data_IF_297938272253
#
_entry.id   IF_297938272253
#
_cell.length_a   1.000
_cell.length_b   1.000
_cell.length_c   1.000
_cell.angle_alpha   90.00
_cell.angle_beta   90.00
_cell.angle_gamma   90.00
#
_symmetry.space_group_name_H-M   'P 1'
#
loop_
_entity.id
_entity.type
_entity.pdbx_description
1 polymer ?
#
# COMPACT_ATOMS: atom_id res chain seq x y z
N UNK A 1 -38.97 18.21 12.41
CA UNK A 1 -38.63 16.64 12.36
C UNK A 1 -37.49 16.59 12.07
N UNK A 2 -36.26 16.01 12.70
CA UNK A 2 -35.27 15.59 12.78
C UNK A 2 -35.04 13.55 12.63
N UNK A 3 -34.45 13.76 11.28
CA UNK A 3 -34.15 12.47 11.25
C UNK A 3 -33.16 11.93 12.42
N UNK A 4 -33.02 10.40 12.60
CA UNK A 4 -32.34 10.08 13.92
C UNK A 4 -31.15 9.20 12.51
N UNK A 5 -29.45 9.89 12.94
CA UNK A 5 -28.95 9.31 12.92
C UNK A 5 -28.67 7.75 12.44
N UNK A 6 -27.72 7.19 11.69
CA UNK A 6 -27.56 5.49 11.32
C UNK A 6 -26.47 5.14 12.32
N UNK A 7 -27.08 4.00 13.82
CA UNK A 7 -26.59 3.54 14.70
C UNK A 7 -25.18 2.30 13.99
N UNK A 8 -23.76 2.23 13.71
CA UNK A 8 -22.59 1.20 13.74
C UNK A 8 -22.82 -0.21 13.45
N UNK A 9 -24.53 -0.59 14.01
CA UNK A 9 -24.94 -1.66 14.11
C UNK A 9 -24.90 -2.45 12.63
N UNK A 10 -24.86 -1.89 11.79
CA UNK A 10 -25.85 -2.29 10.61
C UNK A 10 -25.29 -3.27 9.34
N UNK A 11 -23.73 -3.15 9.06
CA UNK A 11 -23.30 -3.39 8.20
C UNK A 11 -22.47 -5.19 8.58
N UNK A 12 -22.98 -5.87 9.63
CA UNK A 12 -22.39 -7.05 9.44
C UNK A 12 -23.44 -8.17 9.58
N UNK A 13 -24.99 -7.75 9.01
CA UNK A 13 -25.63 -8.92 9.24
C UNK A 13 -26.32 -9.13 7.96
N UNK A 14 -25.81 -9.46 6.70
CA UNK A 14 -26.62 -9.98 5.27
C UNK A 14 -25.20 -11.34 4.42
N UNK A 15 -25.38 -12.08 5.10
CA UNK A 15 -24.70 -13.45 4.48
C UNK A 15 -25.39 -14.16 5.16
N UNK A 16 -26.20 -14.89 5.13
CA UNK A 16 -26.73 -15.83 5.55
C UNK A 16 -27.79 -16.84 5.09
N UNK A 17 -27.78 -17.90 4.46
CA UNK A 17 -29.03 -18.88 3.80
C UNK A 17 -29.60 -18.77 2.54
N UNK A 18 -29.30 -19.37 1.40
CA UNK A 18 -30.32 -20.27 0.80
C UNK A 18 -29.71 -21.21 0.46
N UNK A 19 -30.18 -22.64 1.05
CA UNK A 19 -29.92 -23.77 0.39
C UNK A 19 -31.18 -24.02 -0.36
N UNK A 20 -31.25 -25.17 -1.34
CA UNK A 20 -32.06 -26.26 -1.38
C UNK A 20 -31.68 -26.47 -3.43
N UNK A 21 -31.58 -27.64 -3.72
CA UNK A 21 -32.51 -28.38 -4.49
C UNK A 21 -31.20 -28.76 -5.78
N UNK A 22 -31.22 -30.31 -5.94
CA UNK A 22 -31.10 -31.26 -6.66
C UNK A 22 -30.94 -31.48 -8.43
N UNK A 23 -30.43 -32.11 -8.90
CA UNK A 23 -30.87 -33.50 -9.64
C UNK A 23 -29.45 -33.73 -10.00
N UNK A 24 -29.80 -35.06 -10.07
CA UNK A 24 -28.40 -36.63 -10.88
C UNK A 24 -29.01 -36.10 -12.27
N UNK A 25 -27.40 -36.44 -12.48
CA UNK A 25 -27.13 -36.93 -13.95
C UNK A 25 -25.53 -37.32 -13.91
N UNK A 26 -25.89 -38.85 -14.45
CA UNK A 26 -24.70 -39.86 -14.01
C UNK A 26 -24.74 -39.94 -16.06
N UNK A 27 -23.56 -39.99 -16.46
CA UNK A 27 -23.17 -41.39 -17.65
C UNK A 27 -21.37 -40.70 -17.79
N UNK A 28 -20.91 -42.30 -17.33
CA UNK A 28 -20.60 -43.28 -17.99
C UNK A 28 -18.85 -43.37 -18.63
N UNK A 29 -18.26 -44.22 -17.75
CA UNK A 29 -17.06 -44.86 -18.72
C UNK A 29 -16.74 -44.77 -19.71
N UNK A 30 -15.33 -44.57 -20.09
CA UNK A 30 -14.59 -45.66 -21.05
C UNK A 30 -12.79 -45.89 -20.91
N UNK A 31 -13.03 -46.52 -20.23
CA UNK A 31 -11.38 -46.86 -19.78
C UNK A 31 -10.57 -47.50 -21.50
N UNK A 32 -9.08 -47.45 -21.57
CA UNK A 32 -8.72 -47.41 -22.82
C UNK A 32 -7.51 -48.22 -21.91
N UNK A 33 -7.15 -49.41 -22.01
CA UNK A 33 -5.93 -49.94 -21.58
C UNK A 33 -4.84 -50.04 -22.79
N UNK A 34 -3.85 -49.83 -22.94
CA UNK A 34 -2.47 -50.70 -23.61
C UNK A 34 -1.82 -50.56 -23.23
N UNK A 35 -0.16 -50.54 -22.96
CA UNK A 35 0.72 -51.68 -23.17
C UNK A 35 1.97 -51.53 -23.05
N UNK A 36 2.26 -52.36 -22.32
CA UNK A 36 4.07 -52.18 -21.84
C UNK A 36 4.95 -52.81 -23.00
N UNK A 37 6.01 -51.97 -22.85
CA UNK A 37 7.02 -52.52 -23.33
C UNK A 37 8.36 -51.74 -23.12
N UNK A 38 9.38 -52.63 -22.33
CA UNK A 38 10.39 -52.24 -21.80
C UNK A 38 11.63 -51.66 -22.53
N UNK A 39 12.34 -50.77 -21.93
CA UNK A 39 13.47 -50.69 -22.75
C UNK A 39 14.89 -50.13 -21.20
N UNK A 40 15.32 -51.00 -20.77
CA UNK A 40 16.62 -50.68 -19.85
C UNK A 40 17.71 -49.91 -20.41
N UNK A 41 17.59 -48.89 -19.90
CA UNK A 41 18.76 -48.00 -19.77
C UNK A 41 19.95 -47.99 -18.33
N UNK A 42 20.70 -48.06 -18.90
CA UNK A 42 21.82 -48.25 -17.79
C UNK A 42 22.48 -46.77 -17.54
N UNK A 43 21.69 -45.86 -16.73
CA UNK A 43 22.35 -44.82 -16.63
C UNK A 43 23.34 -44.66 -14.93
N UNK A 44 24.28 -44.51 -15.11
CA UNK A 44 26.05 -44.35 -14.23
C UNK A 44 25.31 -43.14 -13.56
N UNK A 45 24.98 -43.05 -12.11
CA UNK A 45 24.83 -42.52 -11.17
C UNK A 45 26.36 -41.48 -10.35
N UNK A 46 26.24 -40.42 -11.31
CA UNK A 46 27.52 -39.22 -10.44
C UNK A 46 26.81 -39.05 -9.29
N UNK A 47 27.26 -38.82 -7.99
CA UNK A 47 27.11 -38.53 -6.84
C UNK A 47 26.66 -37.08 -7.05
N UNK A 48 25.51 -36.29 -6.70
CA UNK A 48 25.41 -35.38 -6.19
C UNK A 48 25.61 -34.97 -5.40
N UNK A 49 26.03 -33.51 -5.50
CA UNK A 49 27.24 -32.69 -4.91
C UNK A 49 26.02 -32.53 -3.45
N UNK A 50 26.44 -32.02 -2.13
CA UNK A 50 25.42 -31.94 -0.91
C UNK A 50 24.75 -30.53 -0.99
N UNK A 51 23.95 -29.88 -1.89
CA UNK A 51 23.53 -28.36 -0.97
C UNK A 51 23.46 -28.36 -0.06
N UNK A 52 24.24 -26.81 0.79
CA UNK A 52 24.49 -26.56 2.17
C UNK A 52 22.81 -26.56 2.41
N UNK A 53 22.75 -27.03 3.08
CA UNK A 53 21.61 -27.28 4.75
C UNK A 53 22.00 -26.17 5.44
N UNK A 54 21.10 -24.51 4.84
CA UNK A 54 21.39 -23.59 5.26
C UNK A 54 19.38 -23.28 5.26
N UNK A 55 18.18 -23.75 5.66
CA UNK A 55 17.76 -23.97 6.03
C UNK A 55 16.98 -22.71 7.03
N UNK A 56 17.24 -21.51 7.32
CA UNK A 56 16.22 -21.00 8.46
C UNK A 56 15.05 -20.24 7.95
N UNK A 57 13.61 -21.11 7.93
CA UNK A 57 13.05 -20.16 7.60
C UNK A 57 13.08 -18.59 8.13
N UNK A 58 11.93 -17.90 7.19
CA UNK A 58 12.07 -16.39 7.90
C UNK A 58 11.75 -16.28 8.83
N UNK A 59 12.05 -15.33 9.62
CA UNK A 59 12.32 -15.03 11.45
C UNK A 59 10.97 -14.68 11.36
N UNK A 60 10.00 -15.22 12.49
CA UNK A 60 8.67 -14.54 12.29
C UNK A 60 9.08 -12.84 12.82
N UNK A 61 8.62 -11.88 12.55
CA UNK A 61 9.02 -10.79 12.61
C UNK A 61 7.45 -10.67 13.73
N UNK A 62 8.30 -10.04 15.00
CA UNK A 62 7.61 -9.87 15.94
C UNK A 62 6.21 -8.68 15.95
N UNK A 63 4.96 -8.70 16.27
CA UNK A 63 3.50 -8.11 16.13
C UNK A 63 4.13 -6.57 16.16
N UNK A 64 3.32 -5.50 15.08
CA UNK A 64 3.68 -4.37 15.61
C UNK A 64 2.05 -3.96 16.58
N UNK A 65 2.45 -2.61 17.53
CA UNK A 65 1.30 -2.51 18.04
C UNK A 65 1.34 -0.77 18.11
N UNK A 66 2.48 -0.28 17.68
CA UNK A 66 2.81 1.05 17.98
C UNK A 66 3.35 2.06 16.64
N UNK A 67 2.69 3.16 16.54
CA UNK A 67 3.73 3.99 15.06
C UNK A 67 4.53 3.59 15.20
N UNK A 68 5.68 4.21 16.22
CA UNK A 68 7.23 3.97 16.10
C UNK A 68 7.52 2.64 15.59
N UNK A 69 7.08 1.52 16.02
CA UNK A 69 7.46 0.17 15.59
C UNK A 69 7.28 -0.31 14.02
N UNK A 70 5.91 0.53 13.74
CA UNK A 70 5.66 0.53 12.10
C UNK A 70 6.74 1.44 11.67
N UNK A 71 7.03 2.29 11.65
CA UNK A 71 8.21 3.26 10.85
C UNK A 71 9.27 2.80 11.13
N UNK A 72 9.92 1.92 12.55
CA UNK A 72 11.01 1.74 12.40
C UNK A 72 10.89 -0.01 11.33
N UNK A 73 10.04 -0.65 11.01
CA UNK A 73 9.96 -1.67 10.09
C UNK A 73 9.71 -1.45 8.78
N UNK A 74 9.20 0.14 8.25
CA UNK A 74 8.94 0.26 6.89
C UNK A 74 10.49 0.81 6.51
N UNK A 75 11.22 1.60 7.62
CA UNK A 75 12.40 2.09 7.73
C UNK A 75 13.97 0.79 7.20
N UNK A 76 13.75 -0.48 7.64
CA UNK A 76 14.66 -1.55 8.00
C UNK A 76 13.76 -2.08 6.33
N UNK A 77 12.85 -2.30 5.66
CA UNK A 77 12.51 -2.56 4.91
C UNK A 77 12.76 -2.15 3.51
N UNK A 78 12.98 -0.40 3.79
CA UNK A 78 13.50 0.22 2.60
C UNK A 78 14.62 0.12 2.76
N UNK A 79 15.92 0.15 3.85
CA UNK A 79 17.44 -0.24 3.86
C UNK A 79 17.83 -1.39 2.88
N UNK A 80 16.72 -2.78 3.23
CA UNK A 80 17.09 -3.79 2.47
C UNK A 80 17.05 -3.32 1.14
N UNK A 81 15.87 -2.76 0.43
CA UNK A 81 15.18 -2.25 -1.04
C UNK A 81 16.89 -1.28 -1.64
N UNK A 82 17.31 -0.50 -0.55
CA UNK A 82 18.61 0.64 -1.27
C UNK A 82 19.65 -0.41 -1.24
N UNK A 83 19.69 -1.43 -0.37
CA UNK A 83 20.60 -2.50 -0.95
C UNK A 83 21.14 -3.39 -1.30
N UNK A 84 19.80 -3.39 -2.15
CA UNK A 84 19.99 -4.37 -3.22
C UNK A 84 19.76 -6.04 -2.07
N UNK A 85 19.48 -5.99 -1.21
CA UNK A 85 18.87 -6.64 0.23
C UNK A 85 17.58 -7.26 0.34
N UNK A 86 16.77 -6.61 -0.77
CA UNK A 86 15.35 -6.95 -0.46
C UNK A 86 14.66 -8.71 -0.17
N UNK A 87 14.04 -9.42 0.65
CA UNK A 87 13.83 -10.36 0.94
C UNK A 87 12.27 -10.60 0.67
N UNK A 88 11.76 -10.08 -0.21
CA UNK A 88 10.46 -10.47 -0.83
C UNK A 88 9.79 -11.43 0.24
N UNK A 89 10.08 -11.38 1.17
CA UNK A 89 8.97 -11.97 2.28
C UNK A 89 7.62 -11.78 2.02
N UNK A 90 6.79 -12.83 2.50
CA UNK A 90 4.78 -12.87 2.22
C UNK A 90 4.36 -12.52 1.31
N UNK A 91 5.57 -12.69 0.37
CA UNK A 91 5.20 -13.10 -1.70
C UNK A 91 4.29 -13.95 -2.00
N UNK A 92 4.73 -15.51 -1.36
CA UNK A 92 4.15 -16.66 -1.82
C UNK A 92 3.07 -16.91 -1.30
N UNK A 93 3.02 -18.18 -2.50
CA UNK A 93 1.30 -19.43 -1.81
C UNK A 93 1.21 -18.78 -0.32
N UNK A 94 1.87 -19.64 0.25
CA UNK A 94 1.55 -19.73 1.83
C UNK A 94 1.46 -18.71 2.70
N UNK A 95 2.00 -18.05 2.16
CA UNK A 95 1.56 -16.10 2.84
C UNK A 95 -0.28 -15.83 2.13
N UNK A 96 -0.32 -16.06 1.00
CA UNK A 96 -1.59 -15.97 0.36
C UNK A 96 -2.97 -16.67 0.81
N UNK A 97 -1.97 -18.28 1.52
CA UNK A 97 -3.25 -18.58 1.75
C UNK A 97 -3.62 -17.98 3.27
N UNK A 98 -2.40 -17.88 3.99
CA UNK A 98 -2.52 -17.40 5.36
C UNK A 98 -3.87 -16.57 5.52
N UNK A 99 -3.27 -15.44 4.36
CA UNK A 99 -3.84 -13.94 4.57
C UNK A 99 -5.60 -13.74 4.46
N UNK A 100 -5.93 -15.01 3.40
CA UNK A 100 -6.95 -15.15 2.90
C UNK A 100 -8.56 -15.18 3.35
N UNK A 101 -8.48 -15.52 4.89
CA UNK A 101 -9.52 -15.15 5.93
C UNK A 101 -9.54 -13.92 6.56
N UNK A 102 -8.26 -12.87 6.48
CA UNK A 102 -8.38 -12.00 7.29
C UNK A 102 -7.07 -11.10 6.67
N UNK A 103 -7.04 -10.25 7.23
CA UNK A 103 -5.66 -9.21 7.11
C UNK A 103 -5.90 -8.61 8.64
N UNK A 104 -4.18 -8.14 8.65
CA UNK A 104 -3.80 -7.59 9.82
C UNK A 104 -1.84 -6.69 9.41
N UNK A 105 -3.14 -5.86 8.46
CA UNK A 105 -2.01 -4.67 7.92
C UNK A 105 -1.46 -4.07 9.33
N UNK A 106 -0.33 -3.80 9.21
CA UNK A 106 0.85 -3.03 10.53
C UNK A 106 0.70 -1.30 9.79
N UNK A 107 0.64 -0.84 8.96
CA UNK A 107 0.52 0.70 8.30
C UNK A 107 -0.38 0.61 7.29
N UNK A 108 -1.01 2.18 7.30
CA UNK A 108 -2.15 2.65 5.93
C UNK A 108 -0.82 3.37 5.96
N UNK A 109 -0.45 3.44 4.22
CA UNK A 109 0.09 4.48 3.46
C UNK A 109 -0.84 5.17 2.23
N UNK A 110 -0.72 6.29 2.24
CA UNK A 110 -1.15 7.06 1.22
C UNK A 110 0.02 7.46 -0.13
N UNK A 111 0.05 7.06 -0.79
CA UNK A 111 1.03 7.51 -1.97
C UNK A 111 0.81 7.90 -3.64
N UNK A 112 1.70 8.82 -4.53
CA UNK A 112 1.32 8.81 -5.37
C UNK A 112 0.70 7.84 -6.43
N UNK A 113 0.25 7.45 -7.17
CA UNK A 113 -0.14 6.50 -8.49
C UNK A 113 0.82 6.61 -9.34
N UNK A 114 2.14 7.22 -8.77
CA UNK A 114 3.51 7.36 -10.03
C UNK A 114 3.85 5.84 -10.09
N UNK A 115 3.77 5.04 -11.70
CA UNK A 115 5.01 3.85 -11.59
C UNK A 115 5.90 3.52 -10.75
N UNK A 116 6.46 4.64 -10.40
CA UNK A 116 8.01 4.06 -9.88
C UNK A 116 8.23 3.94 -8.97
N UNK A 117 7.02 4.13 -8.02
CA UNK A 117 6.99 4.18 -6.76
C UNK A 117 5.72 3.39 -6.38
N UNK A 118 6.07 1.91 -6.07
CA UNK A 118 5.58 0.58 -5.90
C UNK A 118 5.78 0.32 -3.98
N UNK A 119 4.96 0.69 -3.57
CA UNK A 119 5.09 1.05 -1.84
C UNK A 119 5.12 -0.02 -0.95
N UNK A 120 5.09 -1.34 -2.15
CA UNK A 120 5.19 -2.64 -0.96
C UNK A 120 6.62 -3.10 -1.75
N UNK A 121 7.00 -3.12 -2.59
CA UNK A 121 8.84 -3.40 -3.44
C UNK A 121 9.79 -2.15 -2.14
N UNK A 122 9.42 -0.84 -2.15
CA UNK A 122 9.81 0.05 -1.80
C UNK A 122 10.27 0.18 -0.13
N UNK A 123 9.49 -1.07 0.42
CA UNK A 123 8.98 -0.72 1.85
C UNK A 123 9.63 -2.60 2.20
N UNK A 124 9.80 -3.78 0.88
CA UNK A 124 10.56 -4.87 0.97
C UNK A 124 9.47 -5.14 2.15
N UNK A 125 7.66 -5.22 1.29
CA UNK A 125 6.72 -5.63 2.37
C UNK A 125 5.76 -6.47 1.52
N UNK A 126 5.02 -7.50 2.40
CA UNK A 126 4.34 -8.55 0.78
C UNK A 126 2.98 -8.55 1.42
N UNK A 127 2.38 -9.34 0.91
CA UNK A 127 0.75 -9.88 1.24
C UNK A 127 0.20 -9.36 2.42
N UNK A 128 -0.44 -8.33 2.67
CA UNK A 128 -1.68 -8.39 3.70
C UNK A 128 -0.59 -7.70 5.20
N UNK A 129 0.51 -7.12 4.94
CA UNK A 129 1.60 -6.05 5.71
C UNK A 129 0.56 -4.89 5.50
N UNK A 130 0.47 -4.32 4.27
CA UNK A 130 -0.14 -2.73 4.13
C UNK A 130 -1.50 -2.17 3.72
N UNK A 131 -1.87 -1.41 4.43
CA UNK A 131 -2.82 -1.05 3.48
C UNK A 131 -2.87 0.11 2.65
N UNK A 132 -2.56 -0.04 1.06
CA UNK A 132 -2.11 1.39 0.62
C UNK A 132 -3.12 1.85 -0.40
N UNK A 133 -3.43 3.33 -0.40
CA UNK A 133 -4.48 3.97 -1.02
C UNK A 133 -3.47 4.91 -1.79
N UNK A 134 -3.28 5.37 -3.03
CA UNK A 134 -2.75 5.51 -4.10
C UNK A 134 -3.74 6.46 -4.83
N UNK A 135 -3.18 8.01 -4.79
CA UNK A 135 -3.95 9.05 -5.79
C UNK A 135 -2.77 10.09 -6.33
N UNK A 136 -2.81 10.85 -7.31
CA UNK A 136 -2.07 11.81 -7.88
C UNK A 136 -1.49 12.97 -7.50
N UNK A 137 -0.35 12.61 -6.95
CA UNK A 137 0.06 13.96 -6.29
C UNK A 137 -0.93 13.83 -4.52
N UNK A 138 -0.77 12.81 -3.79
CA UNK A 138 -1.29 12.26 -2.51
C UNK A 138 -2.90 13.28 -2.31
N UNK A 139 -3.47 13.41 -3.56
CA UNK A 139 -4.67 14.48 -3.35
C UNK A 139 -5.36 13.72 -2.62
N UNK A 140 -6.29 14.74 -1.74
CA UNK A 140 -7.32 13.95 -1.31
C UNK A 140 -8.68 13.99 -1.53
N UNK A 141 -9.21 13.52 -1.72
CA UNK A 141 -10.84 13.21 -1.95
C UNK A 141 -11.55 12.15 -1.02
N UNK A 142 -12.91 12.31 -0.69
CA UNK A 142 -14.24 11.27 -0.02
C UNK A 142 -14.05 10.28 0.05
N UNK A 143 -12.97 9.76 -1.23
CA UNK A 143 -13.10 8.00 -1.55
C UNK A 143 -11.44 8.09 -0.61
N UNK A 144 -10.46 8.50 -1.16
CA UNK A 144 -8.91 8.36 -0.39
C UNK A 144 -9.09 8.05 0.94
N UNK A 145 -10.19 9.86 1.73
CA UNK A 145 -9.94 9.85 2.95
C UNK A 145 -10.81 8.33 3.49
N UNK A 146 -12.13 8.37 2.98
CA UNK A 146 -12.60 7.12 3.70
C UNK A 146 -11.56 5.54 3.67
N UNK A 147 -10.86 5.71 2.42
CA UNK A 147 -10.04 4.46 2.50
C UNK A 147 -9.30 4.54 3.32
N UNK A 148 -8.28 6.11 3.87
CA UNK A 148 -7.69 6.07 4.69
C UNK A 148 -7.91 5.60 6.33
N UNK A 149 -9.41 6.18 6.50
CA UNK A 149 -9.82 6.08 7.61
C UNK A 149 -10.49 4.71 8.31
N UNK A 150 -10.85 3.59 7.07
CA UNK A 150 -10.81 1.93 7.29
C UNK A 150 -9.69 1.58 7.42
N UNK A 151 -8.67 1.89 6.78
CA UNK A 151 -7.39 1.27 7.45
C UNK A 151 -7.04 1.59 8.91
N UNK A 152 -6.95 2.92 9.10
CA UNK A 152 -6.82 3.37 10.67
C UNK A 152 -7.65 2.82 11.83
N UNK A 153 -9.22 3.16 11.66
CA UNK A 153 -10.40 2.88 12.48
C UNK A 153 -11.29 1.16 12.65
N UNK A 154 -10.77 0.92 11.35
CA UNK A 154 -11.44 -0.50 11.31
C UNK A 154 -10.49 -1.50 11.18
N UNK A 155 -8.98 -1.66 10.35
CA UNK A 155 -8.17 -2.56 10.51
C UNK A 155 -7.44 -2.17 11.56
N UNK A 156 -7.38 -1.04 12.15
CA UNK A 156 -6.29 -0.72 13.29
C UNK A 156 -5.27 -0.53 13.41
N UNK A 157 -4.47 -0.02 11.93
CA UNK A 157 -3.57 0.56 11.70
C UNK A 157 -2.70 1.24 12.73
N UNK A 158 -1.59 1.10 13.67
CA UNK A 158 -0.96 2.32 14.33
C UNK A 158 -0.34 3.35 13.63
N UNK A 159 -0.34 3.05 12.14
CA UNK A 159 0.48 4.26 11.38
C UNK A 159 -0.37 4.47 10.14
N UNK A 160 -0.45 5.90 9.61
CA UNK A 160 -0.67 6.69 8.57
C UNK A 160 0.88 7.30 8.17
N UNK A 161 1.06 6.67 7.19
CA UNK A 161 2.26 7.47 6.21
C UNK A 161 1.74 8.14 5.16
N UNK A 162 2.05 9.15 5.18
CA UNK A 162 2.00 10.38 3.55
C UNK A 162 3.04 10.22 2.95
N UNK A 163 3.14 9.39 1.82
CA UNK A 163 4.71 9.25 1.14
C UNK A 163 4.56 9.89 -0.66
N UNK A 164 5.34 11.05 -0.31
CA UNK A 164 5.81 12.17 -1.05
C UNK A 164 7.11 11.62 -2.18
N UNK A 165 7.01 11.85 -3.31
CA UNK A 165 8.24 11.40 -4.12
C UNK A 165 8.73 12.16 -5.03
N UNK A 166 10.20 11.98 -5.28
CA UNK A 166 11.05 12.85 -6.28
C UNK A 166 10.41 12.87 -7.62
N UNK A 167 10.54 14.01 -7.82
CA UNK A 167 9.87 14.36 -9.81
C UNK A 167 8.66 13.97 -9.56
N UNK A 168 7.63 14.50 -8.34
CA UNK A 168 5.60 14.30 -8.70
C UNK A 168 5.63 14.69 -9.79
N UNK A 169 5.31 14.25 -11.06
CA UNK A 169 4.19 14.46 -12.31
C UNK A 169 3.26 15.48 -12.39
N UNK A 170 2.26 15.01 -11.24
CA UNK A 170 1.35 15.87 -10.59
C UNK A 170 1.48 17.27 -9.91
N UNK A 171 2.42 17.56 -9.18
CA UNK A 171 2.98 18.26 -8.46
C UNK A 171 3.71 19.23 -9.72
N UNK A 172 4.66 18.75 -10.45
CA UNK A 172 5.04 19.30 -11.70
C UNK A 172 4.35 20.06 -13.02
N UNK A 173 2.90 19.38 -12.77
CA UNK A 173 1.80 19.30 -13.59
C UNK A 173 1.09 20.70 -13.28
N UNK A 174 1.46 20.71 -12.11
CA UNK A 174 0.79 22.01 -11.20
C UNK A 174 1.73 23.34 -11.17
N UNK A 175 2.84 23.23 -11.46
CA UNK A 175 3.76 23.84 -11.37
C UNK A 175 3.82 24.72 -12.68
N UNK A 176 3.64 23.97 -13.95
CA UNK A 176 3.32 24.42 -15.26
C UNK A 176 2.10 25.21 -15.66
N UNK A 177 0.88 24.61 -14.86
CA UNK A 177 -0.73 25.03 -14.66
C UNK A 177 -0.23 26.48 -14.70
N UNK A 178 0.23 26.94 -12.97
CA UNK A 178 0.23 28.39 -12.86
C UNK A 178 1.13 29.05 -13.35
N UNK A 179 2.13 28.30 -14.02
CA UNK A 179 2.94 29.42 -14.55
C UNK A 179 2.75 29.41 -16.22
N UNK A 180 1.82 28.71 -16.83
CA UNK A 180 1.40 28.94 -18.16
C UNK A 180 0.25 30.56 -18.05
N UNK A 181 -0.47 31.11 -18.62
CA UNK A 181 -1.30 32.77 -18.45
C UNK A 181 -2.15 31.76 -18.35
N UNK A 182 -2.52 30.61 -18.95
CA UNK A 182 -4.27 30.12 -19.46
C UNK A 182 -3.99 28.53 -18.93
N UNK A 183 -4.30 28.33 -17.75
CA UNK A 183 -4.16 27.20 -16.81
C UNK A 183 -5.23 26.17 -16.91
N UNK A 184 -5.65 25.92 -18.09
CA UNK A 184 -6.82 25.05 -18.47
C UNK A 184 -6.31 23.62 -18.58
N UNK A 185 -6.07 22.90 -17.52
CA UNK A 185 -6.41 21.37 -17.22
C UNK A 185 -7.83 20.83 -17.88
N UNK A 186 -7.84 20.05 -18.80
CA UNK A 186 -9.11 19.39 -19.47
C UNK A 186 -9.30 18.42 -18.35
N UNK A 187 -10.80 18.37 -18.36
CA UNK A 187 -11.44 17.09 -17.18
C UNK A 187 -10.69 17.27 -16.05
N UNK A 188 -11.47 16.07 -15.20
CA UNK A 188 -10.70 16.47 -13.86
C UNK A 188 -9.43 16.19 -13.34
N UNK A 189 -8.51 15.98 -14.49
CA UNK A 189 -7.14 16.89 -14.37
C UNK A 189 -7.03 17.94 -13.27
N UNK A 190 -7.88 18.66 -13.77
CA UNK A 190 -8.63 20.45 -13.34
C UNK A 190 -8.38 19.88 -11.91
N UNK A 191 -8.90 18.98 -11.55
CA UNK A 191 -9.55 19.19 -10.07
C UNK A 191 -8.36 18.80 -9.04
N UNK A 192 -7.11 18.14 -10.14
CA UNK A 192 -5.71 17.71 -9.41
C UNK A 192 -4.98 18.78 -9.16
N UNK A 193 -4.64 20.00 -10.20
CA UNK A 193 -4.41 21.00 -9.87
C UNK A 193 -4.79 21.96 -9.21
N UNK A 194 -5.72 22.02 -8.59
CA UNK A 194 -6.60 23.08 -7.80
C UNK A 194 -6.56 22.23 -6.30
N UNK A 195 -6.48 21.13 -6.04
CA UNK A 195 -5.90 20.54 -4.90
C UNK A 195 -4.60 20.65 -4.35
N UNK A 196 -3.48 20.80 -5.18
CA UNK A 196 -2.14 20.83 -5.11
C UNK A 196 -1.59 22.48 -5.55
N UNK A 197 -2.72 23.21 -5.98
CA UNK A 197 -2.13 24.87 -6.22
C UNK A 197 -1.19 25.18 -4.64
N UNK A 198 -2.34 25.30 -3.03
CA UNK A 198 -1.94 25.34 -2.18
C UNK A 198 -0.16 25.23 -1.57
N UNK A 199 -0.05 24.21 -2.25
CA UNK A 199 1.32 23.53 -1.93
C UNK A 199 2.11 24.19 -2.77
N UNK A 200 1.87 24.48 -4.27
CA UNK A 200 2.97 25.36 -4.63
C UNK A 200 3.10 26.82 -4.76
N UNK A 201 1.40 27.03 -4.21
CA UNK A 201 1.82 28.61 -3.68
C UNK A 201 2.61 28.90 -2.13
N UNK A 202 2.74 28.11 -1.45
CA UNK A 202 2.99 28.50 -0.35
C UNK A 202 4.56 28.12 -0.40
N UNK A 203 5.18 27.51 -1.29
CA UNK A 203 6.53 27.62 -1.53
C UNK A 203 7.57 28.84 -3.21
N UNK A 204 6.13 30.12 -3.19
CA UNK A 204 6.44 30.56 -4.03
C UNK A 204 8.09 32.09 -3.44
N UNK A 205 8.69 31.63 -4.40
CA UNK A 205 10.16 32.29 -4.13
C UNK A 205 11.01 31.85 -2.56
N UNK A 206 10.75 30.69 -2.57
CA UNK A 206 11.82 29.85 -1.70
C UNK A 206 12.87 29.34 -2.46
N UNK A 207 13.95 29.65 -1.75
CA UNK A 207 15.23 28.87 -2.56
C UNK A 207 15.18 27.46 -2.57
N UNK A 208 16.14 27.18 -3.43
CA UNK A 208 16.42 25.87 -3.89
C UNK A 208 15.43 25.11 -4.59
N UNK A 209 15.17 23.74 -4.91
CA UNK A 209 14.56 23.30 -6.33
C UNK A 209 12.72 23.64 -5.92
N UNK A 210 12.03 24.07 -6.56
CA UNK A 210 10.53 24.52 -6.66
C UNK A 210 9.44 23.10 -6.30
N UNK A 211 10.15 22.63 -7.70
CA UNK A 211 9.28 21.03 -7.37
C UNK A 211 9.45 20.19 -6.08
N UNK A 212 10.62 20.06 -5.48
CA UNK A 212 11.36 19.25 -4.36
C UNK A 212 10.29 20.11 -3.15
N UNK A 213 10.33 21.60 -2.95
CA UNK A 213 9.93 22.38 -1.97
C UNK A 213 8.17 21.83 -1.96
N UNK A 214 7.70 22.12 -3.31
CA UNK A 214 6.36 22.31 -3.15
C UNK A 214 5.86 20.56 -2.84
N UNK A 215 6.50 19.37 -3.07
CA UNK A 215 6.11 17.97 -2.64
C UNK A 215 6.34 17.86 -1.54
N UNK A 216 7.21 18.63 -0.73
CA UNK A 216 7.16 18.70 0.89
C UNK A 216 6.28 19.86 1.54
N UNK A 217 5.79 20.91 1.01
CA UNK A 217 4.62 21.62 1.28
C UNK A 217 3.41 20.41 1.05
N UNK A 218 3.41 19.80 -0.04
CA UNK A 218 2.35 19.25 -0.02
C UNK A 218 2.09 18.03 0.57
N UNK A 219 2.94 17.28 0.95
CA UNK A 219 2.80 16.29 2.17
C UNK A 219 2.61 16.39 3.43
N UNK A 220 2.92 18.00 3.90
CA UNK A 220 2.37 19.12 5.46
C UNK A 220 1.32 18.88 5.34
N UNK A 221 0.71 19.90 3.86
CA UNK A 221 -0.68 20.11 4.08
C UNK A 221 -1.68 18.92 4.17
N UNK A 222 -1.16 17.72 3.08
CA UNK A 222 -2.08 16.20 3.48
C UNK A 222 -2.11 15.97 4.82
N UNK A 223 -1.38 15.99 5.60
CA UNK A 223 -1.21 16.10 7.03
C UNK A 223 -2.08 16.74 7.90
N UNK A 224 -1.80 17.92 7.41
CA UNK A 224 -3.19 18.75 8.27
C UNK A 224 -4.36 18.54 7.74
N UNK A 225 -4.45 18.41 6.86
CA UNK A 225 -5.74 17.70 6.34
C UNK A 225 -6.56 16.69 7.17
N UNK A 226 -5.72 15.52 6.97
CA UNK A 226 -6.21 15.05 7.97
C UNK A 226 -6.37 14.90 9.14
N UNK A 227 -4.90 15.51 9.88
CA UNK A 227 -5.82 16.08 11.41
C UNK A 227 -7.09 16.37 11.80
N UNK A 228 -7.76 16.95 10.71
CA UNK A 228 -9.17 17.63 10.77
C UNK A 228 -10.38 16.74 10.55
N UNK A 229 -9.72 15.25 9.74
CA UNK A 229 -11.16 14.11 10.29
C UNK A 229 -11.13 13.94 11.87
N UNK A 230 -12.68 13.77 11.50
CA UNK A 230 -13.34 13.74 12.46
C UNK A 230 -12.94 11.89 12.94
N UNK A 231 -12.64 11.31 12.31
CA UNK A 231 -12.18 9.88 12.42
C UNK A 231 -10.84 10.04 12.97
N UNK A 232 -9.72 10.43 12.21
CA UNK A 232 -7.96 10.46 11.84
C UNK A 232 -7.78 11.28 13.14
N UNK A 233 -7.66 12.34 13.19
CA UNK A 233 -7.56 13.32 14.10
C UNK A 233 -7.62 12.65 15.82
N UNK A 234 -8.61 12.67 15.95
CA UNK A 234 -9.40 11.88 17.57
C UNK A 234 -8.06 10.58 17.85
N UNK A 235 -7.92 9.98 16.75
CA UNK A 235 -6.65 8.66 16.75
C UNK A 235 -5.52 9.25 17.32
N UNK A 236 -5.06 10.18 16.62
CA UNK A 236 -4.05 10.62 16.68
C UNK A 236 -3.93 11.05 18.14
N UNK A 237 -4.67 12.44 18.66
CA UNK A 237 -4.79 12.36 20.13
C UNK A 237 -4.59 11.66 20.94
N UNK A 238 -5.02 10.75 21.10
CA UNK A 238 -5.09 9.79 21.85
C UNK A 238 -4.09 9.14 22.03
N UNK A 239 -2.91 9.13 20.96
CA UNK A 239 -2.15 8.15 20.42
C UNK A 239 -1.83 6.88 20.16
N UNK A 240 -3.03 6.22 19.67
CA UNK A 240 -3.63 5.78 19.09
C UNK A 240 -2.82 5.15 17.51
N UNK A 241 -2.94 6.17 16.77
CA UNK A 241 -2.18 6.75 15.47
C UNK A 241 -0.76 7.63 15.61
N UNK A 242 -0.02 7.14 14.75
CA UNK A 242 1.03 7.83 14.71
C UNK A 242 0.18 8.70 12.90
N UNK A 243 0.61 9.50 13.07
CA UNK A 243 0.72 10.79 11.29
C UNK A 243 2.23 10.66 11.13
N UNK A 244 2.34 10.57 9.91
CA UNK A 244 3.36 10.68 9.62
C UNK A 244 3.75 11.45 8.37
N UNK A 245 4.75 11.71 7.56
CA UNK A 245 5.38 12.46 6.57
C UNK A 245 6.47 11.65 5.93
N UNK A 246 6.77 11.33 4.63
CA UNK A 246 7.62 10.57 4.11
C UNK A 246 8.30 11.26 2.63
N UNK A 247 9.16 11.17 2.21
CA UNK A 247 9.95 11.76 0.86
C UNK A 247 10.54 10.36 0.24
N UNK A 248 10.36 9.88 -0.79
CA UNK A 248 10.98 8.84 -1.67
C UNK A 248 11.96 9.58 -2.68
N UNK A 249 12.84 9.10 -2.53
CA UNK A 249 14.10 9.31 -3.75
C UNK A 249 14.22 8.51 -4.87
N UNK A 250 13.81 9.08 -5.88
CA UNK A 250 14.11 8.17 -6.86
C UNK A 250 15.06 7.48 -7.54
N UNK A 251 16.13 8.41 -6.80
CA UNK A 251 17.76 8.17 -7.90
C UNK A 251 18.74 7.16 -6.51
N UNK A 252 17.70 7.22 -5.54
CA UNK A 252 18.34 6.50 -4.91
C UNK A 252 17.76 4.85 -3.93
N UNK A 253 16.50 4.96 -4.45
CA UNK A 253 15.35 4.26 -3.54
C UNK A 253 15.29 4.87 -2.13
N UNK A 254 15.90 5.47 -1.95
CA UNK A 254 15.69 5.61 -0.30
C UNK A 254 14.64 6.87 0.38
N UNK A 255 13.71 6.48 1.47
CA UNK A 255 12.92 7.28 1.99
C UNK A 255 13.17 7.83 3.29
N UNK A 256 13.07 9.36 3.04
CA UNK A 256 13.08 9.96 4.39
C UNK A 256 11.99 10.63 5.33
N UNK A 257 11.79 9.79 6.36
CA UNK A 257 10.72 10.07 7.26
C UNK A 257 11.20 11.75 7.76
N UNK A 258 10.13 12.53 7.89
CA UNK A 258 10.22 14.18 8.57
C UNK A 258 9.07 13.92 9.46
#
# INVERSE_FOLDING_TARGET
MTRPAPTRRRFLAAAGLTAAGTTLGAAALTACAATDQGAKSNSTQTPAAAAPAGGGGPAVEPPVTTGAQALQRLAEGNARFVSDQAGHADEGTERRVAVSQAQHPFATVLGCVDSRVPIELVFDRGLGDLVVVRSAGEVLDRSVTGSLEFGVAELGTPLLLVLGHQRCGAVDATIKALDAKHPEADGDIDYLVEALRPAVQQVAGRSGDRLTNAIHANVDLVLAQLRKSTVIGPLEKSGKLELAGAYYELDTGKVVIS
#
